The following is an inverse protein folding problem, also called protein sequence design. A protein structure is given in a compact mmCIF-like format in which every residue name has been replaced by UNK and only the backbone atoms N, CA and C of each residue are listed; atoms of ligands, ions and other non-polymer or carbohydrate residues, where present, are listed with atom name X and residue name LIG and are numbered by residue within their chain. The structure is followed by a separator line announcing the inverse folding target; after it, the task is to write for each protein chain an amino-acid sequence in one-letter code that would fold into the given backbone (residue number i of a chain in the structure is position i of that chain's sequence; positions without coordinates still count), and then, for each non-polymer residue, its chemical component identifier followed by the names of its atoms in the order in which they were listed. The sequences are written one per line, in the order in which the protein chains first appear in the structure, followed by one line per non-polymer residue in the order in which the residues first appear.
data_IF_614086756944
#
_entry.id   IF_614086756944
#
_cell.length_a   1.000
_cell.length_b   1.000
_cell.length_c   1.000
_cell.angle_alpha   90.00
_cell.angle_beta   90.00
_cell.angle_gamma   90.00
#
_symmetry.space_group_name_H-M   'P 1'
#
loop_
_entity.id
_entity.type
_entity.pdbx_description
1 polymer ?
#
# COMPACT_ATOMS: atom_id res chain seq x y z
N UNK A 1 12.40 -5.99 6.72
CA UNK A 1 13.01 -5.89 5.86
C UNK A 1 14.23 -5.05 5.32
N UNK A 2 15.47 -4.80 5.42
CA UNK A 2 16.34 -4.14 4.89
C UNK A 2 16.42 -4.10 3.60
N UNK A 3 15.88 -3.61 2.29
CA UNK A 3 16.56 -4.23 1.36
C UNK A 3 17.76 -3.53 0.92
N UNK A 4 18.90 -4.28 0.43
CA UNK A 4 20.12 -3.57 0.07
C UNK A 4 19.42 -3.00 -1.60
N UNK A 5 20.43 -2.10 -2.11
CA UNK A 5 20.80 -0.95 -3.01
C UNK A 5 20.39 -1.69 -4.17
N UNK A 6 20.57 -3.34 -4.59
CA UNK A 6 20.73 -4.22 -5.57
C UNK A 6 19.47 -4.66 -5.45
N UNK A 7 18.78 -4.95 -4.68
CA UNK A 7 17.41 -5.81 -4.20
C UNK A 7 16.14 -4.83 -4.39
N UNK A 8 16.48 -3.58 -4.37
CA UNK A 8 15.50 -2.65 -4.30
C UNK A 8 15.52 -2.06 -6.17
N UNK A 9 16.28 -2.19 -6.78
CA UNK A 9 16.48 -1.99 -8.22
C UNK A 9 15.97 -3.62 -8.96
N UNK A 10 16.01 -4.51 -8.71
CA UNK A 10 15.46 -5.73 -8.66
C UNK A 10 13.88 -5.48 -8.78
N UNK A 11 13.12 -5.53 -7.55
CA UNK A 11 11.81 -5.04 -7.11
C UNK A 11 11.30 -4.21 -7.59
N UNK A 12 12.04 -2.90 -7.84
CA UNK A 12 11.91 -2.05 -8.90
C UNK A 12 11.65 -2.22 -10.49
N UNK A 13 12.42 -3.32 -10.78
CA UNK A 13 12.34 -3.85 -12.35
C UNK A 13 11.43 -4.98 -12.71
N UNK A 14 10.40 -5.05 -11.60
CA UNK A 14 9.94 -6.00 -11.83
C UNK A 14 8.12 -5.61 -12.95
N UNK A 15 7.53 -6.31 -13.54
CA UNK A 15 6.29 -5.98 -14.33
C UNK A 15 5.36 -5.36 -12.80
N UNK A 16 4.50 -4.77 -13.98
CA UNK A 16 3.35 -3.85 -12.78
C UNK A 16 2.82 -4.60 -11.96
N UNK A 17 2.13 -6.34 -12.69
CA UNK A 17 1.45 -7.18 -12.24
C UNK A 17 1.90 -7.27 -10.65
N UNK A 18 3.38 -7.96 -11.31
CA UNK A 18 3.96 -8.06 -9.83
C UNK A 18 4.26 -7.33 -8.52
N UNK A 19 4.36 -5.86 -8.86
CA UNK A 19 4.31 -5.06 -8.22
C UNK A 19 2.86 -4.59 -7.34
N UNK A 20 1.99 -4.89 -8.06
CA UNK A 20 0.77 -4.75 -7.32
C UNK A 20 0.47 -5.95 -6.52
N UNK A 21 0.75 -7.29 -6.59
CA UNK A 21 1.09 -8.23 -6.09
C UNK A 21 1.50 -7.67 -4.93
N UNK A 22 3.08 -7.63 -4.95
CA UNK A 22 3.59 -7.50 -3.72
C UNK A 22 2.83 -6.43 -2.46
N UNK A 23 2.55 -5.70 -3.58
CA UNK A 23 2.18 -4.64 -2.76
C UNK A 23 0.70 -5.31 -1.95
N UNK A 24 0.19 -5.74 -2.82
CA UNK A 24 -1.81 -6.24 -1.91
C UNK A 24 -1.30 -7.25 -0.81
N UNK A 25 0.15 -7.90 -1.01
CA UNK A 25 0.83 -9.03 -0.30
C UNK A 25 0.69 -8.24 1.24
N UNK A 26 1.61 -6.75 1.37
CA UNK A 26 2.27 -5.98 1.89
C UNK A 26 0.92 -5.07 2.57
N UNK A 27 -0.24 -4.92 1.76
CA UNK A 27 -1.44 -4.19 2.79
C UNK A 27 -1.87 -5.38 3.75
N UNK A 28 -1.85 -6.94 3.23
CA UNK A 28 -2.55 -8.19 3.96
C UNK A 28 -1.55 -8.15 5.22
N UNK A 29 -0.59 -8.46 4.87
CA UNK A 29 0.73 -8.63 6.53
C UNK A 29 0.12 -7.32 7.11
N UNK A 30 -0.11 -6.05 6.76
CA UNK A 30 0.03 -4.48 7.96
C UNK A 30 -1.19 -4.80 8.12
N UNK A 31 -2.03 -5.30 7.29
CA UNK A 31 -3.78 -5.09 8.27
C UNK A 31 -3.99 -6.60 9.54
N UNK A 32 -3.38 -7.49 8.71
CA UNK A 32 -3.09 -8.73 9.68
C UNK A 32 -2.52 -7.91 10.94
N UNK A 33 -1.35 -7.45 11.15
CA UNK A 33 -0.60 -7.44 12.37
C UNK A 33 -0.85 -6.11 13.40
N UNK A 34 -1.75 -5.10 12.88
CA UNK A 34 -2.25 -4.41 13.24
C UNK A 34 -4.36 -5.12 13.50
N UNK A 35 -4.52 -5.84 13.68
CA UNK A 35 -6.01 -6.36 13.38
C UNK A 35 -7.11 -5.52 12.88
N UNK A 36 -6.55 -5.03 11.52
CA UNK A 36 -7.70 -4.23 11.11
C UNK A 36 -7.92 -2.65 11.30
N UNK A 37 -6.73 -2.27 12.49
CA UNK A 37 -6.63 -0.89 12.50
C UNK A 37 -5.86 -0.09 12.09
N UNK A 38 -6.25 0.01 10.58
CA UNK A 38 -5.45 0.42 9.20
C UNK A 38 -5.86 1.30 8.85
N UNK A 39 -5.40 2.64 8.45
CA UNK A 39 -6.10 3.34 7.84
C UNK A 39 -5.05 4.08 6.60
N UNK A 40 -5.98 4.41 5.34
CA UNK A 40 -5.07 5.17 4.42
C UNK A 40 -4.68 6.60 4.40
N UNK A 41 -3.93 7.40 4.75
CA UNK A 41 -3.85 8.90 4.81
C UNK A 41 -3.86 9.25 2.99
N UNK A 42 -5.35 9.87 2.74
CA UNK A 42 -5.88 10.05 1.49
C UNK A 42 -5.46 11.68 0.97
N UNK A 43 -4.41 12.07 0.67
CA UNK A 43 -4.41 13.49 0.44
C UNK A 43 -5.00 14.48 -1.31
N UNK A 44 -5.44 13.09 -1.89
CA UNK A 44 -5.89 13.79 -3.06
C UNK A 44 -4.85 13.36 -4.13
N UNK A 45 -3.51 13.10 -3.59
CA UNK A 45 -2.83 12.61 -4.52
C UNK A 45 -2.46 11.61 -5.43
N UNK A 46 -1.82 11.38 -6.73
CA UNK A 46 -1.85 10.27 -7.29
C UNK A 46 -1.63 9.04 -6.48
N UNK A 47 -0.33 9.08 -5.62
CA UNK A 47 0.31 8.50 -4.90
C UNK A 47 -0.83 7.53 -4.32
N UNK A 48 -1.18 7.76 -3.10
CA UNK A 48 -2.53 8.23 -1.79
C UNK A 48 -3.68 7.71 -2.75
N UNK A 49 -4.20 7.58 -3.86
CA UNK A 49 -5.18 7.37 -4.95
C UNK A 49 -5.23 5.94 -4.94
N UNK A 50 -3.99 5.35 -5.70
CA UNK A 50 -3.64 3.96 -6.06
C UNK A 50 -3.23 3.37 -4.85
N UNK A 51 -2.52 3.69 -3.90
CA UNK A 51 -2.76 2.94 -2.39
C UNK A 51 -4.03 2.61 -2.30
N UNK A 52 -5.27 3.78 -2.36
CA UNK A 52 -6.20 3.53 -1.39
C UNK A 52 -7.04 2.38 -2.13
N UNK A 53 -6.73 2.92 -3.57
CA UNK A 53 -7.71 2.13 -4.83
C UNK A 53 -7.44 0.25 -4.96
N UNK A 54 -5.84 0.13 -4.22
CA UNK A 54 -5.20 -1.16 -4.12
C UNK A 54 -5.67 -1.96 -2.75
N UNK A 55 -5.93 -1.05 -1.74
CA UNK A 55 -5.88 -1.17 -0.38
C UNK A 55 -8.07 -2.02 -0.33
N UNK A 56 -8.69 -0.86 -1.18
CA UNK A 56 -9.86 -1.82 -1.37
C UNK A 56 -10.17 -2.70 -2.01
N UNK A 57 -9.23 -3.15 -3.22
CA UNK A 57 -9.82 -4.21 -3.56
C UNK A 57 -9.50 -5.62 -2.91
N UNK A 58 -9.23 -5.60 -1.73
CA UNK A 58 -8.90 -6.56 -0.50
C UNK A 58 -9.78 -6.72 0.52
N UNK A 59 -9.74 -5.16 0.81
CA UNK A 59 -10.19 -4.72 2.05
C UNK A 59 -11.79 -3.72 1.62
N UNK A 60 -12.81 -3.74 1.24
CA UNK A 60 -13.78 -2.62 0.63
C UNK A 60 -13.98 -1.35 1.92
N UNK A 61 -13.92 -1.95 3.13
CA UNK A 61 -14.29 -1.61 4.02
C UNK A 61 -13.26 -0.74 4.93
N UNK A 62 -12.34 -0.73 4.33
CA UNK A 62 -10.79 0.44 4.58
C UNK A 62 -11.34 1.90 4.13
N UNK A 63 -11.40 2.55 4.90
CA UNK A 63 -11.92 4.22 4.59
C UNK A 63 -10.50 4.95 4.14
N UNK A 64 -10.64 5.79 3.34
CA UNK A 64 -9.30 6.97 2.67
C UNK A 64 -9.67 8.07 4.26
N UNK A 65 -9.08 8.22 4.64
CA UNK A 65 -8.94 9.16 6.04
C UNK A 65 -8.51 10.37 5.62
N UNK A 66 -9.16 11.21 5.33
CA UNK A 66 -8.29 13.01 4.98
C UNK A 66 -7.54 13.19 6.21
N UNK A 67 -6.59 13.20 6.44
CA UNK A 67 -6.03 14.02 7.71
C UNK A 67 -4.86 14.95 6.75
N UNK A 68 -5.33 16.03 7.22
CA UNK A 68 -4.74 17.05 6.66
C UNK A 68 -4.56 17.71 8.08
N UNK A 69 -3.35 17.53 8.66
CA UNK A 69 -2.83 18.13 9.51
C UNK A 69 -1.63 19.41 8.96
N UNK A 70 -2.69 20.41 8.99
CA UNK A 70 -1.81 21.29 7.98
C UNK A 70 -0.38 22.09 9.25
#
# INVERSE_FOLDING_TARGET
MNHTKDELKELQSLPLVDKVALTKLRITEWHEHYNGKVYVSFSGGKDSSVLLHIAREIYPEVGGYLLILA
#
